data_IF_134288076227
#
_entry.id   IF_134288076227
#
_cell.length_a   1.000
_cell.length_b   1.000
_cell.length_c   1.000
_cell.angle_alpha   90.00
_cell.angle_beta   90.00
_cell.angle_gamma   90.00
#
_symmetry.space_group_name_H-M   'P 1'
#
loop_
_entity.id
_entity.type
_entity.pdbx_description
1 polymer ?
#
# COMPACT_ATOMS: atom_id res chain seq x y z
N UNK A 1 14.98 36.05 -11.68
CA UNK A 1 15.06 35.15 -11.34
C UNK A 1 14.19 34.16 -11.46
N UNK A 2 14.39 33.32 -12.44
CA UNK A 2 13.45 32.27 -13.05
C UNK A 2 12.43 31.57 -12.49
N UNK A 3 11.34 31.65 -12.58
CA UNK A 3 9.94 31.21 -11.93
C UNK A 3 10.51 29.26 -12.20
N UNK A 4 11.04 28.78 -11.22
CA UNK A 4 11.17 27.24 -11.35
C UNK A 4 9.38 26.59 -11.54
N UNK A 5 9.32 25.84 -12.71
CA UNK A 5 8.25 25.17 -13.08
C UNK A 5 7.72 23.99 -12.39
N UNK A 6 7.21 24.31 -11.44
CA UNK A 6 6.43 23.00 -10.58
C UNK A 6 5.30 22.88 -11.04
N UNK A 7 5.34 21.72 -11.97
CA UNK A 7 4.59 20.74 -12.38
C UNK A 7 3.86 20.27 -11.04
N UNK A 8 2.54 20.77 -10.88
CA UNK A 8 1.77 20.22 -9.62
C UNK A 8 1.37 18.86 -9.65
N UNK A 9 2.09 17.86 -9.92
CA UNK A 9 1.59 16.81 -9.71
C UNK A 9 0.57 15.79 -8.80
N UNK A 10 -0.55 15.56 -9.53
CA UNK A 10 -1.49 15.35 -8.63
C UNK A 10 -1.15 14.17 -7.41
N UNK A 11 -0.36 14.27 -6.62
CA UNK A 11 0.36 13.05 -5.61
C UNK A 11 -0.66 13.08 -4.51
N UNK A 12 -1.21 12.05 -4.24
CA UNK A 12 -2.04 12.07 -3.04
C UNK A 12 -1.25 10.62 -1.60
N UNK A 13 -1.11 10.98 -0.48
CA UNK A 13 -1.05 9.88 0.31
C UNK A 13 -1.64 9.21 1.30
N UNK A 14 -1.84 7.98 1.22
CA UNK A 14 -2.74 7.16 2.47
C UNK A 14 -2.26 6.24 3.39
N UNK A 15 -2.90 6.90 4.81
CA UNK A 15 -1.77 5.66 5.85
C UNK A 15 -2.51 4.68 6.63
N UNK A 16 -2.83 3.56 6.26
CA UNK A 16 -3.49 2.46 7.35
C UNK A 16 -2.79 2.38 8.19
N UNK A 17 -3.18 2.33 9.91
CA UNK A 17 -3.02 1.86 10.83
C UNK A 17 -3.39 0.81 11.08
N UNK A 18 -2.65 -0.24 11.62
CA UNK A 18 -3.80 -1.98 11.41
C UNK A 18 -3.10 -1.99 13.16
N UNK A 19 -4.14 -1.66 14.60
CA UNK A 19 -3.56 -2.20 15.58
C UNK A 19 -3.77 -3.48 16.04
N UNK A 20 -3.36 -4.34 16.82
CA UNK A 20 -3.14 -5.34 17.66
C UNK A 20 -2.63 -6.42 16.04
N UNK A 21 -1.73 -5.80 15.59
CA UNK A 21 -1.34 -6.81 14.50
C UNK A 21 -0.80 -8.26 14.74
N UNK A 22 -0.41 -8.37 16.17
CA UNK A 22 0.15 -9.21 16.46
C UNK A 22 -0.82 -10.11 16.39
N UNK A 23 -2.29 -10.30 16.43
CA UNK A 23 -3.38 -11.11 16.28
C UNK A 23 -3.61 -11.42 15.09
N UNK A 24 -3.23 -10.75 14.10
CA UNK A 24 -3.49 -11.51 12.67
C UNK A 24 -3.28 -12.66 12.28
N UNK A 25 -4.56 -13.03 12.06
CA UNK A 25 -4.58 -14.89 12.37
C UNK A 25 -4.91 -15.20 10.62
N UNK A 26 -4.76 -14.50 10.06
CA UNK A 26 -4.93 -14.71 8.45
C UNK A 26 -4.14 -15.60 8.09
N UNK A 27 -3.94 -16.98 7.11
CA UNK A 27 -3.45 -17.75 6.53
C UNK A 27 -2.57 -16.79 5.45
N UNK A 28 -2.11 -18.13 4.61
CA UNK A 28 -0.65 -17.88 3.75
C UNK A 28 -2.57 -17.83 2.37
N UNK A 29 -1.97 -16.40 1.90
CA UNK A 29 -3.09 -16.03 0.73
C UNK A 29 -4.65 -15.36 1.08
N UNK A 30 -4.73 -15.51 2.39
CA UNK A 30 -5.47 -14.27 3.24
C UNK A 30 -5.31 -13.25 3.28
N UNK A 31 -5.80 -12.20 3.01
CA UNK A 31 -5.61 -10.61 3.29
C UNK A 31 -6.41 -9.90 4.66
N UNK A 32 -5.88 -8.88 4.66
CA UNK A 32 -6.92 -7.42 5.65
C UNK A 32 -6.67 -6.79 4.50
N UNK A 33 -8.22 -5.97 4.36
CA UNK A 33 -8.32 -4.96 3.70
C UNK A 33 -8.23 -3.67 4.53
N UNK A 34 -7.39 -2.49 3.65
CA UNK A 34 -8.38 -1.16 4.79
C UNK A 34 -9.43 -0.84 4.57
N UNK A 35 -10.24 0.55 4.81
CA UNK A 35 -11.25 0.96 4.58
C UNK A 35 -11.04 1.53 3.27
N UNK A 36 -12.42 1.70 2.51
CA UNK A 36 -12.24 2.36 0.88
C UNK A 36 -11.73 3.55 0.87
N UNK A 37 -11.18 4.11 0.05
CA UNK A 37 -10.84 5.46 -0.05
C UNK A 37 -11.25 5.99 -1.63
N UNK A 38 -11.54 7.20 -1.60
CA UNK A 38 -11.87 7.90 -3.40
C UNK A 38 -10.35 8.68 -3.65
N UNK A 39 -10.53 8.80 -4.41
CA UNK A 39 -9.21 9.68 -5.21
C UNK A 39 -9.61 10.32 -6.35
N UNK A 40 -9.80 11.81 -5.96
CA UNK A 40 -10.63 12.51 -7.19
C UNK A 40 -9.34 12.71 -8.11
N UNK A 41 -7.99 12.71 -7.99
CA UNK A 41 -7.20 12.28 -8.85
C UNK A 41 -7.37 11.95 -10.11
N UNK A 42 -7.37 10.68 -9.24
CA UNK A 42 -7.41 9.39 -10.01
C UNK A 42 -8.78 9.30 -10.64
N UNK A 43 -9.70 10.24 -11.33
CA UNK A 43 -11.09 9.56 -11.93
C UNK A 43 -12.36 9.39 -10.91
N UNK A 44 -12.28 9.83 -9.61
CA UNK A 44 -12.48 9.67 -8.15
C UNK A 44 -12.90 8.13 -8.33
N UNK A 45 -11.48 7.11 -8.89
CA UNK A 45 -11.85 6.04 -8.57
C UNK A 45 -11.65 5.59 -6.59
N UNK A 46 -12.31 4.55 -6.67
CA UNK A 46 -12.02 4.01 -5.24
C UNK A 46 -10.83 2.78 -5.37
N UNK A 47 -10.50 2.59 -4.35
CA UNK A 47 -9.29 2.37 -4.08
C UNK A 47 -9.48 1.47 -2.52
N UNK A 48 -8.25 0.28 -1.79
CA UNK A 48 -7.93 0.03 -0.77
C UNK A 48 -6.80 -1.29 -0.83
N UNK A 49 -5.87 -0.93 0.47
CA UNK A 49 -4.80 -1.70 0.81
C UNK A 49 -5.08 -2.99 0.62
N UNK A 50 -4.52 -3.49 0.48
CA UNK A 50 -4.68 -5.09 0.98
C UNK A 50 -3.10 -5.96 1.24
N UNK A 51 -2.81 -6.17 2.51
CA UNK A 51 -2.17 -6.92 3.32
C UNK A 51 -2.18 -8.13 3.44
N UNK A 52 -1.09 -8.58 3.16
CA UNK A 52 -1.06 -10.59 3.29
C UNK A 52 0.19 -10.65 3.98
N UNK A 53 -0.45 -10.60 5.45
CA UNK A 53 0.37 -10.87 6.70
C UNK A 53 1.50 -12.19 6.36
N UNK A 54 1.13 -13.12 6.05
CA UNK A 54 1.56 -14.83 5.56
C UNK A 54 1.67 -15.03 4.05
N UNK A 55 1.92 -13.71 3.42
CA UNK A 55 2.21 -13.96 1.93
C UNK A 55 1.05 -14.21 1.24
N UNK A 56 1.40 -13.79 -0.09
CA UNK A 56 0.01 -14.40 -1.17
C UNK A 56 0.25 -15.30 -1.59
N UNK A 57 1.13 -15.87 -2.05
CA UNK A 57 1.85 -17.60 -2.83
C UNK A 57 2.50 -17.85 -1.75
N UNK A 58 3.86 -17.55 -1.60
CA UNK A 58 5.06 -18.50 -1.06
C UNK A 58 4.99 -18.19 0.53
N UNK A 59 4.34 -17.70 1.51
CA UNK A 59 4.09 -17.94 2.36
C UNK A 59 5.20 -17.46 3.60
N UNK A 60 6.23 -16.95 3.17
CA UNK A 60 7.62 -16.19 3.62
C UNK A 60 7.34 -14.89 4.11
N UNK A 61 7.02 -14.18 3.16
CA UNK A 61 7.16 -12.60 3.03
C UNK A 61 5.93 -11.64 3.12
N UNK A 62 5.83 -10.85 3.54
CA UNK A 62 4.71 -9.93 3.56
C UNK A 62 3.99 -9.19 2.68
N UNK A 63 2.96 -9.31 2.32
CA UNK A 63 2.42 -8.81 0.47
C UNK A 63 1.72 -7.63 1.02
N UNK A 64 1.65 -6.19 -0.04
CA UNK A 64 1.23 -5.18 -0.11
C UNK A 64 1.14 -4.43 -0.96
N UNK A 65 -0.15 -4.76 -1.38
CA UNK A 65 -0.63 -4.40 -2.60
C UNK A 65 -1.93 -3.25 -2.68
N UNK A 66 -2.14 -2.42 -3.41
CA UNK A 66 -3.17 -1.52 -3.93
C UNK A 66 -3.49 -1.95 -4.82
N UNK A 67 -5.33 -2.44 -4.03
CA UNK A 67 -6.43 -2.53 -4.72
C UNK A 67 -7.63 -1.65 -5.46
N UNK A 68 -7.45 -1.70 -6.62
CA UNK A 68 -8.87 -1.10 -7.29
C UNK A 68 -10.10 -1.59 -7.40
N UNK A 69 -11.01 -0.66 -6.37
CA UNK A 69 -12.42 -1.48 -6.38
C UNK A 69 -12.72 -1.49 -7.88
N UNK A 70 -13.99 -2.25 -8.19
CA UNK A 70 -14.87 -2.15 -9.03
C UNK A 70 -16.03 -1.22 -9.28
N UNK A 71 -16.36 -0.38 -8.36
CA UNK A 71 -16.86 0.55 -8.40
C UNK A 71 -16.95 1.80 -9.25
N UNK A 72 -18.18 2.74 -9.93
CA UNK A 72 -18.56 3.60 -10.42
C UNK A 72 -17.68 4.61 -11.09
N UNK A 73 -15.90 4.29 -11.78
CA UNK A 73 -16.09 5.08 -12.75
C UNK A 73 -15.92 4.59 -14.51
N UNK A 74 -15.95 5.09 -15.06
CA UNK A 74 -16.65 5.08 -16.52
C UNK A 74 -15.19 4.95 -17.07
N UNK A 75 -14.06 4.86 -15.93
CA UNK A 75 -12.67 4.63 -16.38
C UNK A 75 -12.19 2.96 -16.92
N UNK A 76 -11.68 2.73 -17.86
CA UNK A 76 -11.86 1.38 -18.04
C UNK A 76 -10.04 0.69 -17.07
N UNK A 77 -9.09 1.91 -17.91
CA UNK A 77 -7.79 1.56 -17.40
C UNK A 77 -7.15 2.96 -16.48
N UNK A 78 -6.71 3.01 -15.29
CA UNK A 78 -5.79 4.25 -14.90
C UNK A 78 -4.61 4.09 -14.66
N UNK A 79 -3.30 4.91 -15.16
CA UNK A 79 -1.82 4.24 -15.22
C UNK A 79 -1.42 5.53 -14.14
N UNK A 80 -0.82 4.78 -13.06
CA UNK A 80 -0.04 5.17 -12.05
C UNK A 80 1.12 4.96 -11.63
N UNK A 81 1.96 5.70 -11.14
CA UNK A 81 2.96 5.64 -9.92
C UNK A 81 2.88 5.66 -8.49
N UNK A 82 3.29 4.65 -8.23
CA UNK A 82 3.20 4.34 -6.54
C UNK A 82 4.20 4.11 -5.65
N UNK A 83 3.99 4.22 -4.59
CA UNK A 83 5.20 3.82 -3.65
C UNK A 83 3.98 3.31 -2.31
N UNK A 84 4.65 2.08 -2.07
CA UNK A 84 4.33 1.62 -0.89
C UNK A 84 4.83 1.37 0.08
N UNK A 85 5.10 1.23 2.01
CA UNK A 85 5.91 1.80 2.65
C UNK A 85 5.59 1.39 4.03
N UNK A 86 6.18 0.70 3.99
CA UNK A 86 5.70 0.14 6.17
C UNK A 86 6.14 1.41 6.90
N UNK A 87 5.34 1.18 7.57
CA UNK A 87 5.88 3.03 8.53
C UNK A 87 6.39 1.95 9.76
N UNK A 88 7.12 2.74 10.53
CA UNK A 88 7.20 2.64 12.32
C UNK A 88 6.11 2.80 13.09
N UNK A 89 6.18 2.28 14.42
CA UNK A 89 4.99 2.94 15.10
C UNK A 89 4.71 4.57 15.36
N UNK A 90 5.85 4.96 15.52
CA UNK A 90 6.28 6.70 15.60
C UNK A 90 5.27 7.61 14.13
N UNK A 91 4.99 6.40 13.40
CA UNK A 91 3.55 6.49 12.49
C UNK A 91 5.00 7.82 11.33
N UNK A 92 6.28 8.43 11.20
CA UNK A 92 7.24 9.56 10.76
C UNK A 92 8.08 8.47 10.07
N UNK A 93 8.70 7.53 10.95
CA UNK A 93 9.85 6.70 10.16
C UNK A 93 9.94 5.58 9.05
N UNK A 94 9.79 5.80 8.06
CA UNK A 94 9.85 4.51 7.31
C UNK A 94 10.87 3.62 6.92
N UNK A 95 10.10 2.06 7.37
CA UNK A 95 10.97 1.00 7.35
C UNK A 95 11.42 0.57 6.33
N UNK A 96 10.68 0.40 5.45
CA UNK A 96 10.71 -0.12 4.01
C UNK A 96 10.13 0.34 3.30
N UNK A 97 10.55 0.66 1.98
CA UNK A 97 9.68 1.56 0.82
C UNK A 97 10.13 0.45 -0.51
N UNK A 98 8.55 0.62 -1.22
CA UNK A 98 9.20 -0.23 -2.83
C UNK A 98 7.98 1.08 -3.55
N UNK A 99 8.92 0.86 -4.85
CA UNK A 99 8.33 2.19 -5.44
C UNK A 99 7.92 1.30 -7.07
N UNK A 100 7.26 1.94 -7.90
CA UNK A 100 6.79 1.25 -9.54
C UNK A 100 6.17 2.36 -10.30
N UNK A 101 6.64 2.63 -11.39
CA UNK A 101 6.16 3.51 -12.35
C UNK A 101 5.35 3.29 -13.40
N UNK A 102 4.38 4.10 -14.26
CA UNK A 102 3.65 4.02 -15.13
C UNK A 102 2.91 2.29 -15.34
N UNK A 103 2.42 2.17 -14.20
CA UNK A 103 1.35 1.06 -13.93
C UNK A 103 -0.08 0.83 -14.56
N UNK A 104 -0.46 -0.08 -15.14
CA UNK A 104 -1.80 0.43 -15.66
C UNK A 104 -2.55 -0.54 -14.64
N UNK A 105 -3.86 -0.21 -14.00
CA UNK A 105 -4.70 -0.89 -13.37
C UNK A 105 -5.83 -0.66 -13.77
N UNK A 106 -6.40 -2.42 -14.06
CA UNK A 106 -8.49 -2.39 -14.73
C UNK A 106 -9.14 -2.22 -13.07
N UNK A 107 -10.10 -2.29 -13.66
CA UNK A 107 -11.54 -2.14 -12.18
C UNK A 107 -10.66 -3.89 -11.31
N UNK A 108 -11.41 -3.91 -10.50
CA UNK A 108 -10.98 -5.18 -9.59
C UNK A 108 -9.44 -5.81 -9.60
N UNK A 109 -8.41 -5.13 -10.53
CA UNK A 109 -7.24 -6.06 -10.08
C UNK A 109 -6.60 -4.64 -9.11
N UNK A 110 -5.35 -5.75 -8.15
CA UNK A 110 -4.39 -4.95 -7.34
C UNK A 110 -2.72 -5.10 -8.02
N UNK A 111 -2.27 -3.88 -7.48
CA UNK A 111 -0.74 -4.02 -7.49
C UNK A 111 0.15 -3.79 -6.33
N UNK A 112 1.24 -4.14 -6.76
CA UNK A 112 2.01 -3.99 -5.57
C UNK A 112 2.92 -4.94 -5.63
N UNK A 113 3.29 -5.53 -4.43
CA UNK A 113 4.80 -5.86 -3.98
C UNK A 113 4.07 -7.50 -3.29
N UNK A 114 4.63 -8.74 -3.59
CA UNK A 114 4.25 -10.15 -2.69
C UNK A 114 5.56 -10.08 -1.69
N UNK A 115 6.69 -9.42 -1.62
CA UNK A 115 7.66 -10.19 -1.24
C UNK A 115 8.72 -8.54 -0.28
N UNK A 116 7.60 -7.87 0.30
CA UNK A 116 8.38 -6.41 0.72
C UNK A 116 9.19 -6.80 2.18
N UNK A 117 9.23 -7.63 3.07
CA UNK A 117 9.62 -8.02 3.98
C UNK A 117 9.13 -9.44 4.93
N UNK A 118 9.79 -9.72 5.69
CA UNK A 118 9.51 -10.78 6.82
C UNK A 118 8.45 -10.08 7.73
N UNK A 119 7.69 -11.03 8.12
CA UNK A 119 6.68 -10.43 8.85
C UNK A 119 7.55 -10.39 10.33
N UNK A 120 8.50 -11.05 10.57
CA UNK A 120 9.13 -10.90 12.03
C UNK A 120 10.19 -10.13 11.92
N UNK A 121 10.93 -8.94 10.50
CA UNK A 121 11.63 -7.79 10.36
C UNK A 121 10.52 -7.20 10.92
N UNK A 122 9.52 -6.66 10.56
CA UNK A 122 8.28 -5.60 10.24
C UNK A 122 7.96 -5.90 11.98
N UNK A 123 7.71 -7.01 12.88
CA UNK A 123 7.23 -6.77 14.31
C UNK A 123 8.92 -6.21 15.11
N UNK A 124 9.74 -7.07 14.61
CA UNK A 124 11.23 -6.31 15.23
C UNK A 124 11.62 -4.94 15.56
N UNK A 125 11.51 -4.40 14.15
CA UNK A 125 11.74 -2.88 13.79
C UNK A 125 10.65 -2.11 14.88
N UNK A 126 9.57 -2.32 15.48
CA UNK A 126 9.00 -2.12 16.36
C UNK A 126 9.32 -2.31 17.97
N UNK A 127 10.37 -3.14 17.87
CA UNK A 127 11.12 -3.09 19.20
C UNK A 127 12.06 -2.08 19.65
N UNK A 128 13.18 -1.95 18.37
CA UNK A 128 14.02 -1.01 18.69
C UNK A 128 13.90 0.06 18.95
N UNK A 129 13.13 0.66 19.83
CA UNK A 129 12.73 2.11 19.98
C UNK A 129 12.37 2.10 21.48
N UNK A 130 12.75 1.00 22.61
CA UNK A 130 13.01 0.48 23.68
C UNK A 130 14.44 -0.33 24.23
N UNK A 131 15.01 0.10 23.45
CA UNK A 131 16.70 0.07 23.84
C UNK A 131 17.63 1.29 24.43
#
# INVERSE_FOLDING_TARGET
MAASNYESGNHFTITWRIENANFCWQKEGEHISSPEFVVDTLENTKWSLWLYPKGCRDGSHVGLFLHREDSCSVVKDIEIDYELSFMAADGCSVLTTMKASKHTVAKGQMMGFPNIETWENIFRLKSRVFA
#
